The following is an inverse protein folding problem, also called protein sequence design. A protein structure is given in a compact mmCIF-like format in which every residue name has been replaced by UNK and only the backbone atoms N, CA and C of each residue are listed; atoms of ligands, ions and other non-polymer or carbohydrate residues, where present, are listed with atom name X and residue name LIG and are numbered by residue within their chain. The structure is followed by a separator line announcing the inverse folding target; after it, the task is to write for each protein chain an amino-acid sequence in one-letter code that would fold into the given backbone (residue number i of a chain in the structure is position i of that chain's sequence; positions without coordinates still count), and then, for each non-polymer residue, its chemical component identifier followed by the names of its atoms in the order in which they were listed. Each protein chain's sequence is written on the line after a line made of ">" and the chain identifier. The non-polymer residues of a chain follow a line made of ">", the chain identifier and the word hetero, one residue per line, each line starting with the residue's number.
data_IF_038713754104
#
_entry.id   IF_038713754104
#
_cell.length_a   1.000
_cell.length_b   1.000
_cell.length_c   1.000
_cell.angle_alpha   90.00
_cell.angle_beta   90.00
_cell.angle_gamma   90.00
#
_symmetry.space_group_name_H-M   'P 1'
#
loop_
_entity.id
_entity.type
_entity.pdbx_description
1 polymer ?
#
# COMPACT_ATOMS: atom_id res chain seq x y z
N UNK A 1 -16.05 5.85 -22.63
CA UNK A 1 -15.23 4.88 -22.38
C UNK A 1 -14.71 4.10 -23.40
N UNK A 2 -13.25 3.72 -23.91
CA UNK A 2 -13.07 3.15 -24.96
C UNK A 2 -13.64 2.00 -25.29
N UNK A 3 -14.13 1.36 -26.31
CA UNK A 3 -14.44 -0.21 -26.77
C UNK A 3 -13.25 -0.85 -26.27
N UNK A 4 -12.34 -1.02 -26.58
CA UNK A 4 -10.92 -1.20 -26.44
C UNK A 4 -10.64 -1.75 -24.86
N UNK A 5 -11.29 -1.16 -24.00
CA UNK A 5 -11.06 -0.82 -22.49
C UNK A 5 -12.19 -1.82 -21.94
N UNK A 6 -13.62 -1.78 -22.26
CA UNK A 6 -14.24 -2.51 -21.99
C UNK A 6 -13.96 -3.85 -22.37
N UNK A 7 -14.08 -4.37 -23.32
CA UNK A 7 -13.33 -5.82 -23.78
C UNK A 7 -12.37 -6.12 -23.28
N UNK A 8 -11.19 -5.93 -22.51
CA UNK A 8 -10.01 -6.21 -21.86
C UNK A 8 -10.98 -6.37 -20.62
N UNK A 9 -11.67 -5.35 -20.13
CA UNK A 9 -12.06 -5.66 -18.51
C UNK A 9 -13.40 -6.83 -18.74
N UNK A 10 -13.90 -6.95 -19.91
CA UNK A 10 -15.10 -7.93 -19.83
C UNK A 10 -14.46 -9.74 -19.46
N UNK A 11 -13.19 -9.40 -20.56
CA UNK A 11 -11.86 -10.50 -20.51
C UNK A 11 -11.19 -10.46 -18.92
N UNK A 12 -11.23 -10.09 -17.67
CA UNK A 12 -10.64 -9.91 -17.15
C UNK A 12 -12.24 -10.97 -15.78
N UNK A 13 -13.25 -10.52 -15.82
CA UNK A 13 -14.56 -10.59 -15.23
C UNK A 13 -14.43 -12.35 -15.99
N UNK A 14 -14.10 -12.58 -17.24
CA UNK A 14 -14.66 -13.83 -17.40
C UNK A 14 -13.86 -14.42 -17.61
N UNK A 15 -12.61 -14.19 -17.05
CA UNK A 15 -11.20 -15.45 -16.81
C UNK A 15 -11.14 -15.14 -15.13
N UNK A 16 -11.42 -14.32 -14.66
CA UNK A 16 -10.84 -14.01 -12.77
C UNK A 16 -11.80 -14.44 -12.11
N UNK A 17 -12.92 -13.62 -11.98
CA UNK A 17 -14.09 -13.61 -11.74
C UNK A 17 -15.65 -14.81 -11.95
N UNK A 18 -15.42 -15.55 -12.80
CA UNK A 18 -16.19 -16.47 -13.16
C UNK A 18 -16.82 -17.72 -12.04
N UNK A 19 -15.69 -18.24 -11.41
CA UNK A 19 -15.96 -18.87 -10.06
C UNK A 19 -16.25 -18.20 -9.12
N UNK A 20 -16.57 -16.63 -8.81
CA UNK A 20 -16.77 -15.88 -7.89
C UNK A 20 -18.72 -15.33 -8.21
N UNK A 21 -19.50 -15.93 -9.07
CA UNK A 21 -20.34 -15.60 -9.39
C UNK A 21 -21.38 -15.61 -8.66
N UNK A 22 -21.70 -16.32 -7.52
CA UNK A 22 -22.12 -16.80 -6.33
C UNK A 22 -22.14 -16.73 -5.11
N UNK A 23 -20.72 -15.95 -5.13
CA UNK A 23 -19.53 -15.14 -3.94
C UNK A 23 -19.99 -13.99 -3.63
N UNK A 24 -20.26 -13.50 -2.18
CA UNK A 24 -20.62 -11.71 -2.39
C UNK A 24 -19.07 -11.18 -2.15
N UNK A 25 -19.19 -10.38 -3.68
CA UNK A 25 -17.80 -9.40 -4.03
C UNK A 25 -17.86 -8.17 -3.57
N UNK A 26 -17.64 -7.59 -2.91
CA UNK A 26 -17.27 -5.96 -2.57
C UNK A 26 -16.31 -5.42 -3.95
N UNK A 27 -16.59 -4.93 -4.77
CA UNK A 27 -15.94 -3.88 -6.19
C UNK A 27 -16.02 -2.71 -5.84
N UNK A 28 -14.71 -2.02 -6.16
CA UNK A 28 -14.51 -0.83 -6.55
C UNK A 28 -14.21 -0.41 -7.35
N UNK A 29 -14.48 0.34 -8.47
CA UNK A 29 -13.61 0.78 -9.55
C UNK A 29 -13.39 2.08 -9.40
N UNK A 30 -12.23 2.74 -10.32
CA UNK A 30 -11.27 3.74 -9.45
C UNK A 30 -11.15 4.51 -10.78
N UNK A 31 -12.20 5.93 -10.93
CA UNK A 31 -12.19 6.90 -12.02
C UNK A 31 -13.31 6.36 -12.60
N UNK A 32 -14.39 5.80 -12.13
CA UNK A 32 -15.48 4.79 -12.48
C UNK A 32 -16.49 5.98 -13.50
N UNK A 33 -16.35 7.37 -13.48
CA UNK A 33 -17.33 8.46 -13.54
C UNK A 33 -17.38 7.90 -14.88
N UNK A 34 -19.48 7.68 -15.47
CA UNK A 34 -19.70 7.77 -16.76
C UNK A 34 -19.84 9.00 -17.45
N UNK A 35 -18.64 8.82 -18.33
CA UNK A 35 -18.38 9.83 -19.83
C UNK A 35 -18.64 8.86 -20.87
N UNK A 36 -19.76 8.48 -20.94
CA UNK A 36 -20.11 7.89 -22.84
C UNK A 36 -19.77 6.75 -22.22
N UNK A 37 -20.19 6.32 -20.89
CA UNK A 37 -19.74 4.72 -20.68
C UNK A 37 -19.34 4.23 -19.34
N UNK A 38 -19.51 3.16 -19.15
CA UNK A 38 -18.49 2.65 -17.75
C UNK A 38 -18.71 0.80 -17.72
N UNK A 39 -17.88 0.64 -16.27
CA UNK A 39 -17.65 -0.81 -16.32
C UNK A 39 -19.05 -1.60 -15.49
N UNK A 40 -19.57 -0.90 -14.97
CA UNK A 40 -21.15 -1.25 -13.87
C UNK A 40 -21.17 -2.50 -14.41
N UNK A 41 -22.43 -2.37 -16.16
CA UNK A 41 -23.16 -3.69 -16.56
C UNK A 41 -22.04 -4.75 -16.54
N UNK A 42 -20.64 -4.57 -16.02
CA UNK A 42 -20.40 -5.60 -16.85
C UNK A 42 -19.98 -6.63 -14.80
N UNK A 43 -20.22 -6.29 -14.05
CA UNK A 43 -20.41 -6.59 -12.58
C UNK A 43 -22.06 -6.75 -12.48
N UNK A 44 -23.04 -6.88 -13.13
CA UNK A 44 -24.39 -6.96 -12.91
C UNK A 44 -24.43 -8.24 -12.12
N UNK A 45 -24.08 -8.54 -11.14
CA UNK A 45 -24.25 -9.93 -10.64
C UNK A 45 -25.41 -9.75 -9.04
N UNK A 46 -26.08 -10.52 -8.47
CA UNK A 46 -27.24 -10.28 -7.78
C UNK A 46 -26.13 -10.44 -6.64
N UNK A 47 -25.08 -10.97 -6.18
CA UNK A 47 -24.27 -10.99 -5.06
C UNK A 47 -23.25 -10.07 -4.38
N UNK A 48 -22.85 -9.24 -6.32
CA UNK A 48 -22.03 -8.02 -6.61
C UNK A 48 -22.14 -6.84 -5.75
N UNK A 49 -21.50 -6.15 -5.03
CA UNK A 49 -21.99 -4.59 -4.72
C UNK A 49 -20.88 -3.77 -5.25
N UNK A 50 -21.32 -3.39 -6.56
CA UNK A 50 -20.35 -2.84 -7.18
C UNK A 50 -20.65 -1.20 -6.49
N UNK A 51 -19.24 -0.42 -6.31
CA UNK A 51 -18.95 0.86 -6.08
C UNK A 51 -18.49 1.86 -6.73
N UNK A 52 -18.70 2.82 -7.65
CA UNK A 52 -17.94 3.90 -8.66
C UNK A 52 -16.83 4.84 -7.78
N UNK A 53 -16.01 4.82 -7.42
CA UNK A 53 -15.02 6.27 -7.08
C UNK A 53 -14.34 6.93 -8.10
N UNK A 54 -14.48 8.48 -7.55
CA UNK A 54 -13.57 9.69 -8.44
C UNK A 54 -13.20 10.75 -7.39
N UNK A 55 -12.59 11.42 -7.68
CA UNK A 55 -12.46 12.89 -6.80
C UNK A 55 -13.33 13.70 -7.11
N UNK A 56 -14.09 13.86 -7.82
CA UNK A 56 -15.64 14.39 -7.96
C UNK A 56 -16.66 14.09 -8.50
N UNK A 57 -17.80 14.62 -7.29
CA UNK A 57 -18.96 13.35 -7.47
C UNK A 57 -19.42 13.60 -9.44
N UNK A 58 -20.38 12.35 -9.63
CA UNK A 58 -20.46 12.22 -10.93
C UNK A 58 -21.55 11.41 -11.03
N UNK A 59 -21.78 10.60 -12.11
CA UNK A 59 -23.09 9.94 -12.70
C UNK A 59 -21.88 8.66 -12.27
N UNK A 60 -22.57 7.31 -12.39
CA UNK A 60 -22.09 6.03 -11.56
C UNK A 60 -20.91 6.57 -10.38
N UNK A 61 -20.62 7.49 -9.27
CA UNK A 61 -19.47 7.78 -8.33
C UNK A 61 -20.47 7.74 -7.10
N UNK A 62 -20.02 6.35 -6.74
CA UNK A 62 -20.98 6.48 -5.13
C UNK A 62 -20.14 6.78 -4.09
N UNK A 63 -18.73 7.39 -4.24
CA UNK A 63 -17.41 7.41 -3.33
C UNK A 63 -16.73 8.75 -3.77
N UNK A 64 -16.66 9.73 -3.07
CA UNK A 64 -15.86 10.74 -3.55
C UNK A 64 -14.68 11.29 -2.51
N UNK A 65 -13.25 10.66 -3.18
CA UNK A 65 -12.23 11.02 -2.31
C UNK A 65 -12.00 12.12 -2.33
N UNK A 66 -11.52 12.47 -0.97
CA UNK A 66 -11.09 13.88 -0.42
C UNK A 66 -9.53 13.94 -1.01
N UNK A 67 -8.75 13.06 -1.12
CA UNK A 67 -7.25 12.90 -1.57
C UNK A 67 -7.13 11.95 -2.61
N UNK A 68 -6.54 12.29 -3.90
CA UNK A 68 -6.28 11.19 -4.80
C UNK A 68 -5.38 10.08 -4.21
N UNK A 69 -4.80 10.12 -3.17
CA UNK A 69 -3.28 9.52 -2.62
C UNK A 69 -3.54 9.20 -1.11
N UNK A 70 -4.55 9.41 -0.70
CA UNK A 70 -4.96 9.23 0.70
C UNK A 70 -7.02 8.68 0.95
N UNK A 71 -7.27 7.57 0.91
CA UNK A 71 -8.31 7.35 0.88
C UNK A 71 -9.02 6.96 1.95
N UNK A 72 -9.35 7.88 3.04
CA UNK A 72 -9.56 8.00 4.30
C UNK A 72 -11.12 7.29 4.38
N UNK A 73 -12.06 7.65 2.98
CA UNK A 73 -13.58 6.78 2.78
C UNK A 73 -13.52 5.46 3.15
N UNK A 74 -12.41 4.93 2.60
CA UNK A 74 -12.30 3.42 2.63
C UNK A 74 -11.46 2.64 3.35
N UNK A 75 -11.98 1.98 3.89
CA UNK A 75 -11.07 0.75 4.95
C UNK A 75 -10.21 0.02 4.59
N UNK A 76 -9.46 -0.28 5.18
CA UNK A 76 -8.38 -0.86 4.82
C UNK A 76 -8.57 -2.46 4.58
N UNK A 77 -8.15 -3.54 3.77
CA UNK A 77 -8.85 -4.83 3.58
C UNK A 77 -10.77 -4.86 3.80
N UNK A 78 -10.91 -4.08 2.65
CA UNK A 78 -12.67 -4.40 2.52
C UNK A 78 -12.91 -4.25 1.43
N UNK A 79 -12.30 -4.53 0.21
CA UNK A 79 -12.54 -4.67 -1.21
C UNK A 79 -11.96 -5.97 -1.49
N UNK A 80 -13.10 -6.62 -2.25
CA UNK A 80 -12.39 -8.27 -3.19
C UNK A 80 -11.72 -7.67 -4.40
N UNK A 81 -12.63 -6.81 -5.05
CA UNK A 81 -11.84 -6.59 -6.59
C UNK A 81 -11.70 -5.11 -6.46
N UNK A 82 -10.73 -4.37 -6.54
CA UNK A 82 -10.60 -3.57 -7.13
C UNK A 82 -10.41 -3.21 -8.76
N UNK A 83 -10.55 -2.09 -9.44
CA UNK A 83 -10.69 -2.16 -11.17
C UNK A 83 -10.60 -0.65 -11.30
N UNK A 84 -9.88 -0.40 -12.28
CA UNK A 84 -9.53 1.15 -13.09
C UNK A 84 -9.35 1.14 -14.01
N UNK A 85 -9.84 1.74 -15.22
CA UNK A 85 -9.57 1.94 -16.80
C UNK A 85 -9.66 3.41 -16.94
N UNK A 86 -8.28 3.59 -18.00
CA UNK A 86 -8.00 4.87 -18.28
C UNK A 86 -8.15 5.81 -16.80
N UNK A 87 -7.59 5.66 -16.16
CA UNK A 87 -7.20 6.47 -15.17
C UNK A 87 -5.87 6.99 -14.78
N UNK A 88 -5.22 5.85 -15.11
CA UNK A 88 -3.71 5.66 -14.22
C UNK A 88 -2.71 6.62 -15.21
N UNK A 89 -2.94 7.18 -16.38
CA UNK A 89 -1.86 7.83 -17.63
C UNK A 89 -2.65 9.55 -17.00
N UNK A 90 -3.67 9.69 -16.08
CA UNK A 90 -4.07 10.89 -15.72
C UNK A 90 -3.47 11.16 -14.19
N UNK A 91 -3.11 9.80 -13.13
CA UNK A 91 -1.88 10.17 -12.17
C UNK A 91 -0.83 10.46 -12.15
N UNK A 92 -0.52 11.66 -11.33
CA UNK A 92 0.94 12.02 -11.66
C UNK A 92 2.22 10.91 -10.83
N UNK A 93 1.16 10.81 -9.35
CA UNK A 93 1.88 9.97 -8.41
C UNK A 93 1.66 8.45 -8.61
N UNK A 94 1.10 7.29 -9.48
CA UNK A 94 0.57 6.46 -9.59
C UNK A 94 0.98 5.35 -8.74
N UNK A 95 1.93 5.47 -8.28
CA UNK A 95 2.45 4.31 -7.46
C UNK A 95 2.53 4.93 -5.76
N UNK A 96 1.03 6.48 -5.08
CA UNK A 96 1.17 6.29 -3.96
C UNK A 96 -0.77 5.36 -4.19
N UNK A 97 -1.19 6.20 -5.43
CA UNK A 97 -2.62 5.44 -5.43
C UNK A 97 -2.38 3.84 -5.07
N UNK A 98 -1.02 2.81 -6.16
CA UNK A 98 -1.14 1.85 -5.95
C UNK A 98 -0.93 1.24 -4.82
N UNK A 99 -0.17 2.01 -3.82
CA UNK A 99 -0.47 1.64 -2.34
C UNK A 99 -1.30 1.75 -1.47
N UNK A 100 -2.50 2.80 -1.80
CA UNK A 100 -3.85 2.69 -1.68
C UNK A 100 -4.60 1.82 -1.69
N UNK A 101 -4.07 1.11 -3.32
CA UNK A 101 -5.25 -0.07 -3.75
C UNK A 101 -4.63 -1.72 -3.31
N UNK A 102 -3.44 -1.75 -2.77
CA UNK A 102 -2.55 -2.58 -1.71
C UNK A 102 -3.54 -2.42 -0.33
N UNK A 103 -3.46 -1.34 -0.10
CA UNK A 103 -4.17 -1.17 1.45
C UNK A 103 -5.69 -1.73 1.51
N UNK A 104 -6.61 -1.24 0.68
CA UNK A 104 -8.15 -1.68 0.68
C UNK A 104 -8.39 -2.89 0.47
N UNK A 105 -7.36 -3.86 -0.85
CA UNK A 105 -7.67 -4.91 -0.66
C UNK A 105 -7.71 -5.97 0.38
N UNK A 106 -8.47 -6.91 0.62
CA UNK A 106 -8.58 -8.00 0.90
C UNK A 106 -7.17 -8.62 0.94
N UNK A 107 -7.20 -9.36 1.84
CA UNK A 107 -6.28 -10.49 1.36
C UNK A 107 -6.64 -11.95 0.28
N UNK A 108 -5.50 -12.17 -0.60
CA UNK A 108 -6.94 -12.56 -1.85
C UNK A 108 -7.48 -11.96 -2.55
N UNK A 109 -6.99 -10.27 -2.26
CA UNK A 109 -8.09 -9.57 -3.08
C UNK A 109 -7.69 -9.53 -4.42
N UNK A 110 -8.48 -8.88 -5.36
CA UNK A 110 -7.70 -9.11 -6.64
C UNK A 110 -7.57 -7.46 -7.55
N UNK A 111 -6.70 -6.64 -8.36
CA UNK A 111 -6.99 -5.64 -8.84
C UNK A 111 -6.64 -5.62 -10.51
N UNK A 112 -7.61 -5.20 -11.17
CA UNK A 112 -7.24 -5.09 -12.59
C UNK A 112 -7.39 -3.55 -13.16
N UNK A 113 -5.92 -3.07 -13.77
CA UNK A 113 -5.77 -1.81 -14.35
C UNK A 113 -5.92 -1.99 -15.47
N UNK A 114 -6.19 -1.20 -16.18
CA UNK A 114 -6.28 -0.93 -17.91
C UNK A 114 -5.57 0.58 -17.83
N UNK A 115 -4.64 0.85 -18.76
CA UNK A 115 -4.26 2.02 -19.02
C UNK A 115 -3.79 2.18 -20.53
N UNK A 116 -3.56 3.29 -21.02
CA UNK A 116 -2.76 3.33 -22.41
C UNK A 116 -1.25 3.26 -22.19
N UNK A 117 -0.74 2.29 -23.65
CA UNK A 117 0.56 2.02 -23.58
C UNK A 117 0.87 2.94 -24.87
N UNK A 118 0.43 3.24 -25.87
CA UNK A 118 0.40 4.29 -27.11
C UNK A 118 -0.33 5.31 -26.72
N UNK A 119 -0.71 5.84 -27.94
CA UNK A 119 -2.05 6.92 -28.46
C UNK A 119 -1.05 8.39 -28.82
N UNK A 120 -1.50 9.21 -28.95
CA UNK A 120 -1.63 11.11 -28.83
C UNK A 120 -1.63 11.66 -27.30
N UNK A 121 -1.06 12.54 -26.76
CA UNK A 121 -0.79 13.13 -25.44
C UNK A 121 -2.58 13.68 -25.87
N UNK A 122 -3.30 13.07 -24.65
CA UNK A 122 -4.90 13.58 -23.86
C UNK A 122 -4.99 13.73 -22.87
N UNK A 123 -4.90 15.53 -23.01
CA UNK A 123 -4.90 15.76 -21.23
C UNK A 123 -6.90 15.76 -20.68
N UNK A 124 -6.54 15.35 -19.66
CA UNK A 124 -8.26 15.37 -18.66
C UNK A 124 -7.96 15.10 -17.35
N UNK A 125 -7.07 15.83 -16.73
CA UNK A 125 -7.22 17.62 -17.29
C UNK A 125 -5.17 17.34 -17.52
N UNK A 126 -4.67 16.24 -17.44
CA UNK A 126 -2.78 15.99 -17.73
C UNK A 126 -2.87 14.70 -18.28
N UNK A 127 -2.10 14.58 -18.61
CA UNK A 127 -1.46 12.94 -19.17
C UNK A 127 0.17 12.59 -18.68
N UNK A 128 0.24 12.17 -18.13
CA UNK A 128 1.24 11.69 -17.33
C UNK A 128 1.92 10.43 -17.89
N UNK A 129 1.84 9.49 -18.41
CA UNK A 129 2.19 8.15 -18.51
C UNK A 129 1.47 7.47 -19.35
N UNK A 130 2.46 6.70 -20.19
CA UNK A 130 2.37 4.92 -20.85
C UNK A 130 2.57 4.09 -20.41
N UNK A 131 2.24 2.86 -20.26
CA UNK A 131 2.03 1.83 -19.33
C UNK A 131 2.66 0.69 -20.32
N UNK A 132 3.80 0.10 -19.57
CA UNK A 132 4.30 -1.15 -20.07
C UNK A 132 4.16 -2.38 -19.35
N UNK A 133 4.03 -3.27 -19.75
CA UNK A 133 3.87 -4.84 -18.75
C UNK A 133 5.08 -4.47 -18.04
N UNK A 134 6.22 -4.42 -17.92
CA UNK A 134 7.06 -4.72 -17.17
C UNK A 134 7.46 -3.30 -16.32
N UNK A 135 6.62 -2.32 -16.67
CA UNK A 135 6.43 -0.95 -15.57
C UNK A 135 5.22 -1.28 -14.66
N UNK A 136 4.53 -2.03 -15.36
CA UNK A 136 3.41 -2.78 -14.52
C UNK A 136 3.74 -3.31 -13.18
N UNK A 137 4.31 -4.75 -13.72
CA UNK A 137 5.26 -5.13 -13.45
C UNK A 137 5.70 -4.98 -11.87
N UNK A 138 6.80 -3.78 -12.30
CA UNK A 138 7.27 -2.84 -11.69
C UNK A 138 6.73 -2.19 -10.39
N UNK A 139 5.72 -1.83 -10.71
CA UNK A 139 4.72 -1.10 -10.15
C UNK A 139 3.93 -1.78 -8.74
N UNK A 140 3.57 -2.86 -9.64
CA UNK A 140 2.73 -3.97 -8.60
C UNK A 140 3.80 -4.96 -7.38
N UNK A 141 5.00 -4.55 -7.56
CA UNK A 141 5.83 -5.53 -6.63
C UNK A 141 6.04 -4.44 -5.56
N UNK A 142 6.06 -2.76 -6.39
CA UNK A 142 6.84 -2.13 -5.50
C UNK A 142 5.70 -2.25 -4.53
N UNK A 143 4.74 -2.44 -4.18
CA UNK A 143 3.04 -2.16 -3.66
C UNK A 143 2.69 -3.11 -2.68
N UNK A 144 3.53 -4.17 -2.97
CA UNK A 144 3.51 -5.60 -2.19
C UNK A 144 2.27 -6.45 -2.92
N UNK A 145 2.12 -6.10 -4.11
CA UNK A 145 1.20 -7.30 -4.92
C UNK A 145 1.32 -7.91 -5.42
N UNK A 146 1.29 -9.29 -5.74
CA UNK A 146 1.68 -10.50 -6.52
C UNK A 146 0.83 -9.94 -8.02
N UNK A 147 2.09 -10.06 -8.65
CA UNK A 147 1.55 -9.96 -10.46
C UNK A 147 0.68 -11.54 -10.49
N UNK A 148 -0.41 -11.21 -11.09
CA UNK A 148 -0.77 -12.92 -12.04
C UNK A 148 -0.84 -12.93 -13.18
N UNK A 149 -1.08 -11.18 -14.17
CA UNK A 149 -1.08 -11.45 -15.29
C UNK A 149 -0.56 -9.79 -15.64
N UNK A 150 0.11 -9.70 -16.89
CA UNK A 150 0.50 -8.61 -17.41
C UNK A 150 0.65 -8.22 -19.01
N UNK A 151 -0.55 -7.53 -19.66
CA UNK A 151 -0.67 -7.62 -21.19
C UNK A 151 -0.36 -6.37 -21.78
N UNK A 152 -0.39 -6.17 -23.37
CA UNK A 152 -0.37 -5.18 -23.45
C UNK A 152 -0.79 -5.52 -25.26
N UNK A 153 -1.91 -4.35 -25.63
CA UNK A 153 -2.34 -5.00 -27.22
C UNK A 153 -1.00 -4.64 -27.96
N UNK A 154 -0.83 -5.39 -28.47
CA UNK A 154 0.29 -5.58 -30.00
C UNK A 154 -0.42 -4.96 -31.42
N UNK A 155 -1.48 -5.89 -31.42
CA UNK A 155 -2.10 -5.35 -32.67
C UNK A 155 -3.61 -4.48 -32.93
N UNK A 156 -4.06 -4.42 -33.66
CA UNK A 156 -5.20 -4.00 -34.05
C UNK A 156 -6.24 -4.67 -34.16
N UNK A 157 -7.20 -4.67 -33.41
CA UNK A 157 -8.02 -5.72 -33.06
C UNK A 157 -9.30 -5.28 -33.86
N UNK A 158 -9.32 -4.03 -34.27
CA UNK A 158 -10.62 -3.65 -35.47
C UNK A 158 -11.83 -2.79 -34.57
N UNK A 159 -11.66 -2.08 -33.54
CA UNK A 159 -12.33 -1.51 -32.77
C UNK A 159 -12.84 -0.41 -33.47
N UNK A 160 -14.95 -0.32 -33.44
CA UNK A 160 -15.22 0.66 -34.14
C UNK A 160 -15.13 2.47 -33.95
N UNK A 161 -14.69 2.34 -32.64
CA UNK A 161 -14.20 3.90 -31.74
C UNK A 161 -13.08 4.25 -32.24
N UNK A 162 -12.11 3.64 -32.47
CA UNK A 162 -10.52 3.62 -32.76
C UNK A 162 -10.05 3.54 -31.72
N UNK A 163 -10.14 2.70 -30.75
CA UNK A 163 -9.34 2.69 -29.56
C UNK A 163 -8.37 1.98 -29.75
N UNK A 164 -8.33 1.21 -30.61
CA UNK A 164 -6.89 0.50 -31.12
C UNK A 164 -5.72 1.51 -31.32
N UNK A 165 -5.66 2.45 -31.11
CA UNK A 165 -4.60 3.53 -31.03
C UNK A 165 -4.05 3.46 -29.67
N UNK A 166 -4.84 3.36 -28.50
CA UNK A 166 -4.22 3.61 -27.45
C UNK A 166 -3.37 2.14 -26.93
N UNK A 167 -3.51 0.95 -27.38
CA UNK A 167 -2.58 -0.12 -27.81
C UNK A 167 -2.65 -0.65 -25.90
N UNK A 168 -4.03 -0.44 -25.13
CA UNK A 168 -4.50 -0.26 -23.43
C UNK A 168 -2.99 -1.67 -22.86
N UNK A 169 -2.31 -1.54 -21.80
CA UNK A 169 -1.72 -2.26 -21.15
C UNK A 169 -2.43 -2.65 -19.90
N UNK A 170 -2.74 -3.91 -19.84
CA UNK A 170 -3.62 -4.30 -18.37
C UNK A 170 -2.55 -5.42 -17.28
N UNK A 171 -2.90 -5.05 -16.21
CA UNK A 171 -2.48 -5.58 -15.33
C UNK A 171 -3.69 -5.93 -14.59
N UNK A 172 -3.13 -7.40 -14.47
CA UNK A 172 -3.99 -8.19 -13.05
C UNK A 172 -3.12 -8.50 -11.90
N UNK A 173 -3.05 -8.14 -10.69
CA UNK A 173 -2.75 -8.59 -9.26
C UNK A 173 -3.54 -8.75 -8.29
N UNK A 174 -2.65 -9.52 -7.45
CA UNK A 174 -3.50 -10.08 -6.17
C UNK A 174 -2.76 -9.70 -4.97
N UNK A 175 -3.54 -9.26 -3.77
CA UNK A 175 -3.10 -8.75 -2.56
C UNK A 175 -2.91 -10.34 -2.31
N UNK A 176 -1.42 -10.64 -1.51
CA UNK A 176 -0.78 -12.36 -1.11
C UNK A 176 -1.60 -12.18 0.01
N UNK A 177 -2.02 -12.92 0.44
CA UNK A 177 -2.33 -13.36 1.83
C UNK A 177 -0.72 -13.18 2.68
N UNK A 178 -1.05 -12.31 3.45
CA UNK A 178 -0.06 -12.70 4.62
C UNK A 178 -0.12 -13.77 4.81
N UNK A 179 0.89 -14.76 4.79
CA UNK A 179 0.55 -15.58 6.07
C UNK A 179 1.20 -14.39 6.92
N UNK A 180 -0.24 -14.60 7.93
CA UNK A 180 -0.30 -14.86 9.24
C UNK A 180 1.00 -16.07 9.67
N UNK A 181 1.71 -15.94 9.80
CA UNK A 181 2.74 -16.77 10.67
C UNK A 181 1.66 -16.85 12.01
N UNK A 182 0.73 -17.94 11.58
CA UNK A 182 -0.49 -18.35 12.69
C UNK A 182 -0.07 -17.90 13.91
N UNK A 183 -0.22 -16.64 14.22
CA UNK A 183 -0.84 -15.90 15.40
C UNK A 183 -1.57 -17.11 15.83
N UNK A 184 -1.59 -18.21 16.40
CA UNK A 184 -1.98 -18.82 17.59
C UNK A 184 -2.34 -17.60 18.31
N UNK A 185 -3.20 -17.69 19.58
CA UNK A 185 -3.29 -16.54 20.63
C UNK A 185 -2.71 -16.85 21.52
N UNK A 186 -1.01 -16.43 21.11
CA UNK A 186 -0.19 -16.61 22.10
C UNK A 186 1.20 -16.55 21.61
N UNK A 187 1.43 -16.10 20.46
CA UNK A 187 2.56 -15.89 20.24
C UNK A 187 3.24 -14.14 19.95
N UNK A 188 3.67 -13.98 21.57
CA UNK A 188 4.41 -13.27 21.90
C UNK A 188 5.80 -13.08 21.24
N UNK A 189 5.89 -12.15 19.89
CA UNK A 189 6.69 -11.82 19.11
C UNK A 189 8.47 -12.30 19.37
N UNK A 190 8.61 -13.16 19.98
CA UNK A 190 10.27 -13.91 20.37
C UNK A 190 10.93 -13.51 18.98
N UNK A 191 11.32 -12.62 18.07
CA UNK A 191 12.44 -13.21 17.11
C UNK A 191 13.65 -12.88 17.76
N UNK A 192 14.85 -14.20 17.58
CA UNK A 192 16.34 -13.94 18.53
C UNK A 192 16.59 -13.17 16.82
N UNK A 193 17.29 -12.31 17.37
CA UNK A 193 18.32 -11.78 16.61
C UNK A 193 19.66 -12.66 15.86
N UNK A 194 19.13 -13.16 14.63
CA UNK A 194 20.80 -13.79 14.11
C UNK A 194 21.47 -12.49 13.05
N UNK A 195 22.77 -12.65 13.53
CA UNK A 195 23.50 -11.53 12.86
C UNK A 195 24.37 -11.56 12.05
N UNK A 196 24.25 -13.30 11.13
CA UNK A 196 24.60 -13.92 10.60
C UNK A 196 23.46 -13.55 9.02
N UNK A 197 22.46 -13.24 9.66
CA UNK A 197 21.38 -13.03 8.44
C UNK A 197 21.49 -11.83 7.77
N UNK A 198 20.87 -11.83 6.72
CA UNK A 198 21.03 -10.84 5.49
C UNK A 198 20.03 -9.79 5.71
N UNK A 199 19.54 -9.38 6.82
CA UNK A 199 18.07 -9.08 6.79
C UNK A 199 18.29 -7.55 7.58
N UNK A 200 17.11 -6.81 7.11
CA UNK A 200 17.27 -5.55 7.53
C UNK A 200 17.37 -4.56 9.47
N UNK A 201 17.32 -5.45 9.78
CA UNK A 201 18.08 -5.48 11.32
C UNK A 201 19.33 -5.77 11.62
N UNK A 202 20.10 -6.36 10.76
CA UNK A 202 21.12 -7.09 11.22
C UNK A 202 22.16 -6.16 10.26
N UNK A 203 21.74 -4.92 9.29
CA UNK A 203 22.12 -4.39 8.69
C UNK A 203 22.36 -2.85 9.77
N UNK A 204 21.25 -2.73 10.56
CA UNK A 204 21.07 -1.65 11.17
C UNK A 204 22.34 -2.13 12.32
N UNK A 205 21.90 -2.84 13.09
CA UNK A 205 22.97 -3.56 14.33
C UNK A 205 24.50 -3.11 13.67
N UNK A 206 24.89 -3.70 12.49
CA UNK A 206 26.21 -2.94 12.33
C UNK A 206 26.62 -2.21 12.19
N UNK A 207 26.16 -1.06 12.05
CA UNK A 207 25.94 0.27 12.15
C UNK A 207 25.89 1.04 13.26
N UNK A 208 25.72 0.57 14.48
CA UNK A 208 25.41 0.76 15.68
C UNK A 208 26.74 0.76 16.49
N UNK A 209 27.09 1.93 17.14
CA UNK A 209 28.48 1.38 18.03
C UNK A 209 27.72 1.28 19.55
N UNK A 210 28.56 0.12 20.24
CA UNK A 210 28.18 -0.33 21.41
C UNK A 210 28.38 1.11 22.52
N UNK A 211 27.19 1.07 23.41
CA UNK A 211 27.61 1.84 24.76
C UNK A 211 26.53 3.07 24.41
N UNK A 212 26.20 3.18 23.18
CA UNK A 212 25.58 4.46 22.78
C UNK A 212 23.97 4.76 23.39
N UNK A 213 23.70 5.95 22.77
CA UNK A 213 22.20 6.30 23.51
C UNK A 213 21.33 6.38 22.22
N UNK A 214 20.30 5.75 22.35
CA UNK A 214 19.04 5.14 20.94
C UNK A 214 17.69 5.49 21.67
N UNK A 215 17.66 5.80 20.61
CA UNK A 215 15.68 6.35 20.48
C UNK A 215 15.08 5.60 19.56
N UNK A 216 14.27 4.10 19.79
CA UNK A 216 14.22 3.13 19.11
C UNK A 216 12.01 3.52 18.86
N UNK A 217 12.15 4.11 17.45
CA UNK A 217 10.70 4.48 17.40
C UNK A 217 10.17 2.59 16.87
N UNK A 218 8.84 2.48 17.52
CA UNK A 218 8.45 1.13 17.00
C UNK A 218 8.63 -0.03 17.62
N UNK A 219 9.70 -0.41 18.38
CA UNK A 219 10.34 -1.56 19.10
C UNK A 219 9.27 -2.77 18.63
N UNK A 220 7.99 -2.88 18.65
CA UNK A 220 6.99 -4.02 18.86
C UNK A 220 7.36 -4.32 19.84
N UNK A 221 7.58 -5.93 20.20
CA UNK A 221 7.91 -6.72 21.41
C UNK A 221 9.50 -6.59 21.87
N UNK A 222 10.30 -5.61 21.10
CA UNK A 222 11.90 -5.03 21.69
C UNK A 222 12.76 -6.34 21.42
N UNK A 223 12.69 -6.94 20.66
CA UNK A 223 13.52 -7.67 20.28
C UNK A 223 14.71 -7.21 19.51
N UNK A 224 15.07 -6.17 18.71
CA UNK A 224 16.17 -5.25 18.78
C UNK A 224 16.52 -4.41 20.12
N UNK A 225 15.37 -3.81 20.61
CA UNK A 225 15.37 -3.10 22.15
C UNK A 225 16.77 -4.09 23.03
N UNK A 226 16.41 -5.62 23.17
CA UNK A 226 16.92 -6.44 23.68
C UNK A 226 18.50 -6.45 23.31
N UNK A 227 18.38 -6.63 21.83
CA UNK A 227 20.19 -7.18 21.52
C UNK A 227 20.61 -5.61 21.91
N UNK A 228 20.27 -4.38 21.59
CA UNK A 228 21.10 -3.33 21.80
C UNK A 228 21.11 -3.04 23.17
N UNK A 229 20.50 -3.54 24.18
CA UNK A 229 20.85 -3.10 25.82
C UNK A 229 21.73 -4.44 25.94
N UNK A 230 21.60 -5.89 25.67
CA UNK A 230 21.85 -7.10 26.18
C UNK A 230 23.88 -7.01 25.79
N UNK A 231 23.49 -6.91 24.15
CA UNK A 231 24.88 -7.20 23.53
C UNK A 231 25.99 -5.87 23.24
N UNK A 232 24.88 -4.54 22.62
CA UNK A 232 25.84 -3.55 22.89
C UNK A 232 26.17 -2.72 24.06
N UNK A 233 25.32 -2.86 25.20
CA UNK A 233 25.09 -2.47 26.07
C UNK A 233 24.64 -0.75 25.78
N UNK A 234 24.10 -0.36 25.30
CA UNK A 234 23.60 0.83 25.11
C UNK A 234 22.39 1.20 25.80
N UNK A 235 21.94 2.45 26.04
CA UNK A 235 21.10 2.86 26.52
C UNK A 235 19.81 3.34 25.81
N UNK A 236 18.86 2.40 25.30
CA UNK A 236 17.38 2.45 24.90
C UNK A 236 16.19 3.19 25.15
N UNK A 237 15.61 4.01 24.51
CA UNK A 237 14.35 4.62 24.91
C UNK A 237 13.25 4.33 23.85
N UNK A 238 12.27 4.37 24.32
CA UNK A 238 10.88 3.59 23.24
C UNK A 238 9.97 4.34 22.69
N UNK A 239 9.54 4.69 21.77
CA UNK A 239 8.31 4.97 21.99
C UNK A 239 6.85 3.80 21.14
N UNK A 240 6.11 3.30 21.91
CA UNK A 240 5.26 2.54 20.89
C UNK A 240 3.75 2.25 21.30
N UNK A 241 3.05 1.96 19.85
CA UNK A 241 2.05 2.80 19.92
C UNK A 241 1.18 1.40 20.93
N UNK A 242 1.31 0.09 20.47
CA UNK A 242 0.70 -0.87 21.40
C UNK A 242 0.76 -1.21 23.06
N UNK A 243 -0.04 -0.77 23.78
CA UNK A 243 0.67 -1.34 24.98
C UNK A 243 1.06 -2.57 25.19
N UNK A 244 0.23 -3.58 24.62
CA UNK A 244 0.75 -4.64 24.96
C UNK A 244 2.06 -5.05 24.44
N UNK A 245 2.26 -4.54 23.27
CA UNK A 245 3.76 -4.68 22.34
C UNK A 245 5.08 -4.32 23.60
N UNK A 246 4.48 -3.09 23.99
CA UNK A 246 5.20 -1.38 24.78
C UNK A 246 5.67 -2.81 25.96
N UNK A 247 4.25 -3.48 26.56
CA UNK A 247 4.51 -4.10 27.63
C UNK A 247 5.64 -5.25 28.19
N UNK A 248 6.06 -5.37 27.01
CA UNK A 248 7.00 -6.38 26.78
C UNK A 248 8.54 -6.00 26.22
N UNK A 249 8.57 -4.99 25.33
CA UNK A 249 9.96 -4.39 24.90
C UNK A 249 10.29 -3.51 26.15
N UNK A 250 9.08 -2.67 27.45
CA UNK A 250 9.89 -1.88 28.40
C UNK A 250 10.55 -2.28 29.28
N UNK A 251 10.46 -3.96 29.30
CA UNK A 251 11.80 -4.57 30.09
C UNK A 251 13.36 -4.63 29.81
N UNK A 252 13.39 -3.91 28.42
CA UNK A 252 14.56 -3.73 27.73
C UNK A 252 15.20 -2.46 27.66
N UNK A 253 13.86 -1.46 27.31
CA UNK A 253 14.24 0.02 27.16
C UNK A 253 14.67 0.70 28.78
N UNK A 254 15.40 1.63 28.73
CA UNK A 254 15.34 2.41 30.08
C UNK A 254 14.06 3.96 30.06
N UNK A 255 13.32 3.95 29.18
CA UNK A 255 12.05 4.70 28.96
C UNK A 255 11.07 4.27 27.77
N UNK A 256 9.93 3.67 28.36
CA UNK A 256 8.44 3.52 27.11
C UNK A 256 7.79 4.62 27.21
N UNK A 257 7.42 4.87 26.41
CA UNK A 257 6.32 5.94 25.83
C UNK A 257 5.15 5.51 24.96
N UNK A 258 3.84 5.14 25.50
CA UNK A 258 3.19 4.72 25.19
C UNK A 258 2.17 6.01 24.02
N UNK A 259 2.08 5.60 22.71
CA UNK A 259 2.21 6.92 22.02
C UNK A 259 2.28 6.54 20.48
N UNK A 260 1.30 7.24 20.02
CA UNK A 260 1.31 7.20 18.24
C UNK A 260 2.39 7.72 17.85
N UNK A 261 3.35 7.17 16.99
CA UNK A 261 4.50 7.96 16.65
C UNK A 261 3.82 8.87 15.51
N UNK A 262 3.02 8.68 14.64
CA UNK A 262 2.36 9.73 13.72
C UNK A 262 1.67 11.24 14.21
N UNK A 263 1.51 11.01 15.70
CA UNK A 263 1.04 12.19 16.09
C UNK A 263 2.35 13.35 17.19
N UNK A 264 2.15 14.41 16.92
CA UNK A 264 3.33 14.70 17.54
C UNK A 264 3.29 15.24 19.19
N UNK A 265 3.43 14.37 20.10
CA UNK A 265 3.49 14.64 21.16
C UNK A 265 4.43 13.83 21.80
N UNK A 266 4.89 12.22 21.41
CA UNK A 266 6.08 12.02 21.91
C UNK A 266 7.13 12.46 22.37
N UNK A 267 7.50 13.39 21.46
CA UNK A 267 9.09 14.15 20.98
C UNK A 267 9.18 14.82 22.63
N UNK A 268 8.14 15.54 23.13
CA UNK A 268 7.91 16.20 24.38
C UNK A 268 8.65 15.86 25.69
N UNK A 269 8.20 14.13 25.77
CA UNK A 269 9.09 13.47 26.78
C UNK A 269 10.36 13.31 26.80
N UNK A 270 10.65 13.47 25.34
CA UNK A 270 12.44 13.70 24.97
C UNK A 270 13.44 15.31 24.91
N UNK A 271 12.63 16.35 24.95
CA UNK A 271 12.74 17.63 24.58
C UNK A 271 14.37 18.10 25.56
N UNK A 272 14.74 17.52 26.57
CA UNK A 272 15.90 17.28 27.44
C UNK A 272 16.91 16.44 26.68
N UNK A 273 17.01 15.88 25.91
CA UNK A 273 17.58 14.61 25.41
C UNK A 273 18.37 14.80 23.91
N UNK A 274 19.52 14.11 23.76
CA UNK A 274 19.76 14.05 22.17
C UNK A 274 20.69 12.35 22.27
N UNK A 275 20.24 11.84 21.49
CA UNK A 275 21.14 10.44 20.87
C UNK A 275 21.58 10.72 19.77
N UNK A 276 22.61 9.29 20.12
CA UNK A 276 23.34 9.06 19.14
C UNK A 276 22.93 8.66 17.92
N UNK A 277 21.69 7.86 17.80
CA UNK A 277 21.12 7.19 17.04
C UNK A 277 19.77 7.07 17.23
N UNK A 278 18.63 7.32 16.29
CA UNK A 278 17.55 7.07 16.01
C UNK A 278 17.03 5.96 15.36
N UNK A 279 16.38 4.93 15.56
CA UNK A 279 16.10 3.21 14.84
C UNK A 279 14.62 3.72 14.61
N UNK A 280 14.25 3.45 13.39
CA UNK A 280 12.85 2.84 12.62
C UNK A 280 13.14 1.69 11.94
N UNK A 281 13.05 0.89 12.07
CA UNK A 281 13.31 -0.72 11.58
C UNK A 281 11.70 -0.61 10.77
N UNK A 282 11.23 -0.98 9.89
CA UNK A 282 10.14 -1.21 9.16
C UNK A 282 8.96 -0.19 9.50
N UNK A 283 8.82 1.23 10.25
CA UNK A 283 8.09 1.86 10.79
C UNK A 283 7.97 3.19 9.74
N UNK A 284 9.03 3.11 9.03
CA UNK A 284 8.21 4.55 7.99
C UNK A 284 7.37 4.53 7.09
N UNK A 285 7.05 3.14 6.29
CA UNK A 285 6.45 2.90 5.39
C UNK A 285 4.85 2.64 6.04
N UNK A 286 4.60 2.95 7.32
CA UNK A 286 3.51 2.89 8.34
C UNK A 286 2.78 4.33 8.72
N UNK A 287 3.92 5.35 8.54
CA UNK A 287 3.32 6.48 8.74
C UNK A 287 2.63 7.40 7.95
N UNK A 288 1.39 8.19 8.30
CA UNK A 288 1.29 9.11 7.49
C UNK A 288 1.72 10.55 7.34
N UNK A 289 2.02 11.06 8.62
CA UNK A 289 2.82 12.24 8.52
C UNK A 289 4.33 11.82 8.89
N UNK A 290 4.77 11.13 8.39
CA UNK A 290 6.63 10.62 8.19
C UNK A 290 7.66 11.84 8.01
N UNK A 291 7.14 13.24 7.25
CA UNK A 291 7.92 14.22 7.37
C UNK A 291 8.02 14.90 8.42
N UNK A 292 6.71 14.86 9.34
CA UNK A 292 6.79 15.99 10.70
C UNK A 292 7.56 14.84 11.65
N UNK A 293 7.27 13.17 11.42
CA UNK A 293 7.95 12.77 12.84
C UNK A 293 10.04 12.84 12.37
N UNK A 294 10.34 12.75 10.99
CA UNK A 294 11.52 13.11 10.91
C UNK A 294 11.98 14.66 11.11
N UNK A 295 11.25 15.43 10.86
CA UNK A 295 11.72 16.97 11.49
C UNK A 295 11.90 16.70 13.15
N UNK A 296 10.96 15.77 13.98
CA UNK A 296 11.12 15.90 15.51
C UNK A 296 12.19 15.24 15.30
N UNK A 297 12.58 13.81 14.90
CA UNK A 297 13.60 13.09 15.15
C UNK A 297 15.11 13.92 15.46
N UNK A 298 15.02 14.53 14.24
CA UNK A 298 16.18 15.43 13.99
C UNK A 298 16.41 16.67 15.20
N UNK A 299 15.66 17.25 15.76
CA UNK A 299 15.72 17.76 16.98
C UNK A 299 16.17 17.08 18.03
N UNK A 300 16.45 15.74 18.54
CA UNK A 300 16.78 14.82 18.97
C UNK A 300 18.30 14.19 18.76
N UNK A 301 18.52 14.42 17.16
CA UNK A 301 20.00 13.95 17.43
C UNK A 301 21.00 15.18 17.66
#
# INVERSE_FOLDING_TARGET
>A
MHLSSIDKMKQFVDRYLVDKKNHPLHILDLGATDIGGCYRPLFDQAQWHYQGADLVPGNNIDIVLSDPYSWIEIESNSVDVLISGQTFEHIQFFWKTMSEITRILKPNGLCCIIAPSGGPEHKYPIDCWRFFPDGFTALAQYSGLEVIETTIQSKDLGYSDGSDIWKDAVLVARKPVQKLLQLNDNHIYKRKIDTDAEDSLTKIIKLIQPETNILELGPATGYLTEYLKTKLNCRVDCVEKSEEMAKQAQLFCNQMIIKDIDHLDWESHFQDKTYDYIIMADVLEHLKEDEKTLKACRKLL
#
